data_IF_409472417551
#
_entry.id   IF_409472417551
#
_cell.length_a   1.000
_cell.length_b   1.000
_cell.length_c   1.000
_cell.angle_alpha   90.00
_cell.angle_beta   90.00
_cell.angle_gamma   90.00
#
_symmetry.space_group_name_H-M   'P 1'
#
loop_
_entity.id
_entity.type
_entity.pdbx_description
1 polymer ?
#
# COMPACT_ATOMS: atom_id res chain seq x y z
N UNK A 1 -18.09 -26.00 -22.76
CA UNK A 1 -17.49 -26.54 -23.58
C UNK A 1 -16.52 -25.64 -24.21
N UNK A 2 -17.12 -24.41 -24.12
CA UNK A 2 -16.82 -22.76 -24.55
C UNK A 2 -15.53 -22.33 -23.67
N UNK A 3 -15.25 -22.52 -22.60
CA UNK A 3 -14.40 -22.27 -21.64
C UNK A 3 -12.76 -22.56 -21.88
N UNK A 4 -13.18 -23.70 -22.95
CA UNK A 4 -11.86 -24.84 -22.79
C UNK A 4 -10.95 -24.43 -23.79
N UNK A 5 -11.55 -23.39 -25.12
CA UNK A 5 -10.53 -22.90 -26.15
C UNK A 5 -10.30 -21.40 -25.20
N UNK A 6 -10.60 -20.07 -24.67
CA UNK A 6 -9.60 -19.20 -24.20
C UNK A 6 -8.65 -19.90 -22.94
N UNK A 7 -8.87 -21.03 -22.51
CA UNK A 7 -8.44 -21.58 -21.25
C UNK A 7 -7.03 -21.73 -21.48
N UNK A 8 -7.02 -22.55 -22.83
CA UNK A 8 -5.92 -23.41 -23.83
C UNK A 8 -4.89 -22.15 -24.37
N UNK A 9 -5.64 -21.31 -25.10
CA UNK A 9 -4.55 -19.81 -25.64
C UNK A 9 -3.91 -19.20 -24.44
N UNK A 10 -4.77 -19.15 -22.85
CA UNK A 10 -4.23 -18.51 -22.18
C UNK A 10 -3.31 -18.80 -21.31
N UNK A 11 -2.98 -20.62 -21.72
CA UNK A 11 -1.51 -21.17 -21.38
C UNK A 11 -0.40 -21.08 -22.62
N UNK A 12 -0.55 -20.68 -23.69
CA UNK A 12 0.14 -20.96 -24.93
C UNK A 12 0.43 -19.46 -24.79
N UNK A 13 -0.05 -18.53 -24.87
CA UNK A 13 0.49 -17.09 -24.60
C UNK A 13 -0.34 -16.28 -24.02
N UNK A 14 0.54 -16.37 -22.71
CA UNK A 14 0.14 -15.88 -21.25
C UNK A 14 0.32 -14.41 -21.45
N UNK A 15 1.11 -14.01 -21.37
CA UNK A 15 1.22 -12.45 -21.99
C UNK A 15 0.39 -11.68 -22.54
N UNK A 16 0.19 -12.25 -23.95
CA UNK A 16 -1.21 -11.28 -24.74
C UNK A 16 -2.35 -12.24 -24.19
N UNK A 17 -2.16 -12.91 -23.75
CA UNK A 17 -3.88 -13.37 -23.08
C UNK A 17 -4.31 -12.01 -21.88
N UNK A 18 -3.19 -12.10 -20.86
CA UNK A 18 -3.39 -10.80 -19.76
C UNK A 18 -3.21 -9.59 -20.39
N UNK A 19 -2.32 -9.03 -21.31
CA UNK A 19 -3.19 -7.94 -21.93
C UNK A 19 -4.00 -7.47 -22.44
N UNK A 20 -4.54 -8.48 -23.70
CA UNK A 20 -6.01 -8.25 -23.80
C UNK A 20 -6.75 -8.42 -23.04
N UNK A 21 -7.31 -9.27 -21.84
CA UNK A 21 -8.24 -9.35 -20.95
C UNK A 21 -8.00 -8.09 -19.90
N UNK A 22 -6.98 -7.44 -19.83
CA UNK A 22 -6.33 -6.45 -19.27
C UNK A 22 -7.53 -5.50 -19.82
N UNK A 23 -7.24 -5.10 -21.21
CA UNK A 23 -7.53 -4.00 -21.65
C UNK A 23 -9.00 -4.27 -21.95
N UNK A 24 -9.55 -5.03 -22.31
CA UNK A 24 -11.34 -5.67 -22.72
C UNK A 24 -11.50 -5.11 -20.79
N UNK A 25 -11.10 -5.66 -19.67
CA UNK A 25 -12.03 -4.90 -18.93
C UNK A 25 -11.66 -3.60 -18.42
N UNK A 26 -10.82 -3.09 -18.57
CA UNK A 26 -10.73 -1.43 -18.50
C UNK A 26 -11.84 -1.07 -19.79
N UNK A 27 -11.45 -1.14 -20.57
CA UNK A 27 -12.79 -0.33 -21.73
C UNK A 27 -13.91 -1.06 -20.99
N UNK A 28 -14.57 -2.33 -20.17
CA UNK A 28 -15.62 -2.25 -19.89
C UNK A 28 -15.64 -1.60 -18.40
N UNK A 29 -15.22 -1.52 -17.70
CA UNK A 29 -15.29 -0.40 -16.82
C UNK A 29 -15.38 1.17 -16.77
N UNK A 30 -14.58 1.28 -18.20
CA UNK A 30 -14.89 2.83 -18.49
C UNK A 30 -16.45 2.60 -19.47
N UNK A 31 -16.46 2.27 -20.31
CA UNK A 31 -17.98 2.28 -20.62
C UNK A 31 -18.88 2.27 -19.18
N UNK A 32 -19.59 1.05 -18.68
CA UNK A 32 -20.02 1.06 -17.26
C UNK A 32 -20.36 2.36 -16.71
N UNK A 33 -18.76 3.04 -16.22
CA UNK A 33 -18.32 4.36 -15.45
C UNK A 33 -18.60 5.12 -15.78
N UNK A 34 -19.23 5.48 -17.63
CA UNK A 34 -19.22 6.32 -18.59
C UNK A 34 -17.90 7.25 -18.17
N UNK A 35 -17.14 6.96 -18.06
CA UNK A 35 -15.99 7.83 -18.18
C UNK A 35 -15.87 8.25 -17.18
N UNK A 36 -16.45 8.13 -15.96
CA UNK A 36 -16.17 9.02 -14.72
C UNK A 36 -14.69 8.91 -14.01
N UNK A 37 -14.54 10.08 -13.59
CA UNK A 37 -13.30 10.42 -12.56
C UNK A 37 -13.12 10.54 -11.52
N UNK A 38 -13.10 9.61 -10.58
CA UNK A 38 -13.72 9.65 -8.90
C UNK A 38 -11.91 10.81 -8.62
N UNK A 39 -13.04 11.37 -8.11
CA UNK A 39 -12.57 12.80 -6.85
C UNK A 39 -12.74 12.63 -5.39
N UNK A 40 -11.71 12.91 -4.58
CA UNK A 40 -12.14 12.41 -3.21
C UNK A 40 -11.16 13.89 -2.27
N UNK A 41 -11.30 13.79 -1.25
CA UNK A 41 -10.99 14.72 -0.28
C UNK A 41 -9.03 15.09 -0.37
N UNK A 42 -8.59 14.04 -0.90
CA UNK A 42 -7.49 13.81 -0.89
C UNK A 42 -6.91 14.23 -2.53
N UNK A 43 -7.67 14.28 -3.39
CA UNK A 43 -7.34 14.30 -4.66
C UNK A 43 -6.39 16.14 -5.01
N UNK A 44 -7.39 16.94 -4.51
CA UNK A 44 -7.21 18.13 -4.21
C UNK A 44 -5.37 18.88 -4.46
N UNK A 45 -4.80 18.05 -3.27
CA UNK A 45 -3.53 18.33 -2.68
C UNK A 45 -2.31 17.84 -3.68
N UNK A 46 -2.98 16.75 -4.45
CA UNK A 46 -2.26 16.25 -5.71
C UNK A 46 -2.04 16.91 -6.70
N UNK A 47 -3.65 17.56 -7.21
CA UNK A 47 -3.89 18.56 -8.40
C UNK A 47 -3.06 19.40 -8.37
N UNK A 48 -3.11 20.46 -7.30
CA UNK A 48 -2.53 22.15 -6.93
C UNK A 48 -0.96 21.65 -6.83
N UNK A 49 -0.44 20.33 -6.23
CA UNK A 49 0.80 19.99 -6.55
C UNK A 49 1.21 19.88 -7.78
N UNK A 50 0.83 19.40 -8.85
CA UNK A 50 1.13 19.26 -10.03
C UNK A 50 0.95 20.43 -11.08
N UNK A 51 -0.19 21.23 -10.73
CA UNK A 51 -0.26 22.51 -11.42
C UNK A 51 1.29 23.28 -10.92
N UNK A 52 1.57 23.39 -9.82
CA UNK A 52 2.82 23.91 -9.08
C UNK A 52 4.03 23.71 -9.91
N UNK A 53 4.43 21.95 -10.26
CA UNK A 53 4.93 21.89 -10.67
C UNK A 53 4.68 21.98 -12.31
N UNK A 54 3.79 22.69 -12.85
CA UNK A 54 3.78 22.54 -14.35
C UNK A 54 4.02 24.22 -14.48
N UNK A 55 3.60 25.31 -13.54
CA UNK A 55 3.96 26.32 -14.14
C UNK A 55 5.28 26.44 -13.17
N UNK A 56 6.00 25.80 -12.99
CA UNK A 56 7.10 26.31 -11.87
C UNK A 56 7.05 27.25 -10.67
N UNK A 57 5.81 27.26 -10.11
CA UNK A 57 5.80 28.40 -8.76
C UNK A 57 5.28 27.67 -8.10
N UNK A 58 5.83 27.47 -6.94
CA UNK A 58 5.78 27.07 -5.18
C UNK A 58 5.56 28.41 -4.20
N UNK A 59 4.92 29.63 -4.73
CA UNK A 59 5.05 30.24 -3.41
C UNK A 59 3.54 30.00 -2.66
N UNK A 60 2.46 29.19 -3.10
CA UNK A 60 1.57 28.69 -2.26
C UNK A 60 1.84 27.59 -1.98
N UNK A 61 3.06 27.15 -1.62
CA UNK A 61 3.00 25.49 -1.41
C UNK A 61 3.18 25.27 -0.33
N UNK A 62 2.45 24.34 0.37
CA UNK A 62 1.56 23.90 1.83
C UNK A 62 2.67 22.98 2.28
N UNK A 63 3.66 22.06 1.60
CA UNK A 63 4.34 20.85 2.02
C UNK A 63 3.25 19.33 2.20
N UNK A 64 1.70 19.56 1.52
CA UNK A 64 1.20 18.44 2.35
C UNK A 64 1.50 17.31 1.54
N UNK A 65 1.72 17.14 -0.17
CA UNK A 65 1.70 16.29 -0.84
C UNK A 65 3.37 15.75 -1.16
N UNK A 66 4.21 14.63 -1.53
CA UNK A 66 5.00 14.26 -2.32
C UNK A 66 4.94 14.43 -3.71
N UNK A 67 5.88 14.61 -4.44
CA UNK A 67 5.66 15.07 -5.62
C UNK A 67 5.68 13.89 -7.02
N UNK A 68 5.75 12.38 -6.40
CA UNK A 68 5.66 11.09 -7.10
C UNK A 68 4.00 10.76 -7.60
N UNK A 69 3.02 10.92 -6.89
CA UNK A 69 1.96 11.37 -8.01
C UNK A 69 1.36 12.34 -8.71
N UNK A 70 2.12 13.83 -8.21
CA UNK A 70 1.58 15.02 -8.90
C UNK A 70 2.41 15.30 -10.08
N UNK A 71 3.30 14.34 -10.23
CA UNK A 71 4.63 14.06 -11.50
C UNK A 71 3.65 13.03 -12.64
N UNK A 72 2.79 12.09 -12.22
CA UNK A 72 2.05 11.80 -13.24
C UNK A 72 0.62 12.08 -13.67
N UNK A 73 0.67 13.37 -12.88
CA UNK A 73 -0.71 14.19 -13.32
C UNK A 73 -0.02 14.94 -14.16
N UNK A 74 1.12 15.51 -13.74
CA UNK A 74 1.92 16.58 -14.48
C UNK A 74 2.36 16.06 -16.19
N UNK A 75 2.73 14.65 -15.97
CA UNK A 75 2.99 13.77 -17.65
C UNK A 75 1.52 14.08 -18.15
N UNK A 76 0.38 13.44 -17.67
CA UNK A 76 -0.80 14.32 -18.42
C UNK A 76 -1.37 15.49 -18.86
N UNK A 77 -0.38 16.08 -18.34
CA UNK A 77 -0.92 17.69 -19.05
C UNK A 77 -2.05 18.39 -18.11
N UNK A 78 -1.99 18.18 -16.87
CA UNK A 78 -3.22 18.26 -15.88
C UNK A 78 -4.40 17.25 -16.26
N UNK A 79 -4.65 16.40 -17.13
CA UNK A 79 -6.00 16.45 -17.81
C UNK A 79 -6.04 15.00 -16.65
N UNK A 80 -7.70 14.99 -15.95
CA UNK A 80 -7.79 13.51 -15.27
C UNK A 80 -8.02 12.61 -16.06
N UNK A 81 -8.43 12.86 -16.97
CA UNK A 81 -9.08 11.43 -18.05
C UNK A 81 -7.51 10.79 -18.57
N UNK A 82 -6.53 11.69 -18.96
CA UNK A 82 -5.10 10.90 -19.05
C UNK A 82 -4.86 10.17 -18.21
N UNK A 83 -4.57 10.85 -17.11
CA UNK A 83 -3.86 10.23 -16.02
C UNK A 83 -4.70 8.83 -15.62
N UNK A 84 -6.11 9.07 -15.51
CA UNK A 84 -6.83 7.74 -15.50
C UNK A 84 -5.71 6.93 -16.24
N UNK A 85 -6.25 7.01 -17.88
CA UNK A 85 -5.75 6.09 -18.42
C UNK A 85 -4.34 5.62 -18.78
N UNK A 86 -3.23 6.62 -17.82
CA UNK A 86 -2.37 6.04 -17.58
C UNK A 86 -2.01 5.04 -16.51
N UNK A 87 -2.64 5.80 -15.35
CA UNK A 87 -3.05 4.51 -14.28
C UNK A 87 -3.52 3.12 -15.06
N UNK A 88 -4.69 2.74 -15.80
CA UNK A 88 -4.71 2.02 -16.42
C UNK A 88 -3.98 1.13 -17.26
N UNK A 89 -3.11 1.74 -18.41
CA UNK A 89 -1.37 0.91 -18.47
C UNK A 89 -1.09 0.66 -17.28
N UNK A 90 -0.41 1.52 -16.39
CA UNK A 90 0.48 0.75 -15.16
C UNK A 90 -0.08 -0.33 -14.53
N UNK A 91 -1.52 -0.29 -14.22
CA UNK A 91 -2.02 -1.60 -13.74
C UNK A 91 -2.31 -2.80 -15.15
N UNK A 92 -2.07 -2.48 -16.07
CA UNK A 92 -1.60 -4.20 -17.49
C UNK A 92 -0.58 -4.23 -17.16
N UNK A 93 0.72 -3.56 -16.71
CA UNK A 93 1.89 -3.75 -16.22
C UNK A 93 2.33 -4.39 -15.10
N UNK A 94 1.42 -3.84 -14.28
CA UNK A 94 1.46 -4.77 -13.18
C UNK A 94 1.21 -6.14 -13.25
N UNK A 95 -0.22 -6.40 -13.94
CA UNK A 95 -0.26 -7.80 -14.23
C UNK A 95 0.34 -8.66 -15.03
N UNK A 96 1.22 -8.25 -15.87
CA UNK A 96 2.69 -9.13 -16.47
C UNK A 96 3.79 -8.94 -15.48
N UNK A 97 4.02 -8.14 -14.74
CA UNK A 97 5.12 -8.26 -13.71
C UNK A 97 4.67 -9.37 -12.36
N UNK A 98 3.64 -9.20 -12.13
CA UNK A 98 3.58 -10.48 -11.31
C UNK A 98 2.49 -12.12 -11.86
N UNK A 99 2.65 -12.11 -12.40
CA UNK A 99 2.86 -13.13 -13.53
C UNK A 99 4.24 -13.60 -13.77
N UNK A 100 4.98 -12.93 -14.02
CA UNK A 100 6.44 -12.97 -14.35
C UNK A 100 7.02 -13.60 -12.92
N UNK A 101 7.03 -12.50 -11.61
CA UNK A 101 7.49 -13.08 -10.29
C UNK A 101 6.95 -14.66 -10.14
N UNK A 102 5.34 -14.81 -9.94
CA UNK A 102 5.11 -16.06 -10.17
C UNK A 102 5.61 -17.24 -10.02
N UNK A 103 6.08 -16.45 -11.85
CA UNK A 103 6.15 -17.92 -12.80
C UNK A 103 7.91 -18.15 -12.86
N UNK A 104 8.93 -17.26 -12.49
CA UNK A 104 9.57 -17.60 -12.26
C UNK A 104 10.30 -18.49 -11.06
N UNK A 105 9.42 -17.97 -9.76
CA UNK A 105 9.71 -18.83 -8.70
C UNK A 105 9.03 -19.97 -8.53
N UNK A 106 7.78 -20.39 -9.27
CA UNK A 106 6.96 -21.51 -8.83
C UNK A 106 7.00 -22.06 -10.37
N UNK A 107 7.47 -21.93 -11.17
CA UNK A 107 6.86 -22.88 -12.31
C UNK A 107 5.96 -23.43 -12.77
N UNK A 108 4.65 -22.48 -11.52
CA UNK A 108 3.46 -23.24 -12.08
C UNK A 108 2.48 -22.42 -12.88
N UNK A 109 2.76 -22.25 -14.23
CA UNK A 109 1.59 -21.81 -15.32
C UNK A 109 0.30 -21.34 -14.66
N UNK A 110 -0.47 -21.95 -13.69
CA UNK A 110 -1.87 -22.00 -14.19
C UNK A 110 -2.24 -21.27 -12.93
N UNK A 111 -1.17 -20.93 -11.54
CA UNK A 111 -1.11 -20.49 -10.59
C UNK A 111 -0.28 -18.64 -10.95
N UNK A 112 0.54 -18.60 -11.92
CA UNK A 112 1.04 -17.54 -12.65
C UNK A 112 0.12 -16.80 -13.15
N UNK A 113 -0.82 -17.15 -14.22
CA UNK A 113 -2.16 -16.76 -14.64
C UNK A 113 -3.16 -15.96 -13.87
N UNK A 114 -3.36 -16.74 -12.54
CA UNK A 114 -4.10 -16.43 -11.97
C UNK A 114 -3.60 -15.03 -10.86
N UNK A 115 -2.64 -14.86 -10.41
CA UNK A 115 -2.01 -14.14 -9.99
C UNK A 115 -1.87 -12.64 -10.67
N UNK A 116 -1.18 -12.86 -12.04
CA UNK A 116 -1.33 -11.88 -12.96
C UNK A 116 -2.53 -11.16 -13.16
N UNK A 117 -3.43 -12.18 -13.27
CA UNK A 117 -5.15 -11.56 -13.40
C UNK A 117 -5.43 -10.76 -12.13
N UNK A 118 -5.03 -10.96 -11.15
CA UNK A 118 -5.73 -10.13 -10.00
C UNK A 118 -5.72 -8.42 -10.65
N UNK A 119 -4.96 -8.10 -10.47
CA UNK A 119 -5.25 -6.41 -10.93
C UNK A 119 -6.54 -6.05 -11.93
N UNK A 120 -6.64 -7.47 -12.92
CA UNK A 120 -7.82 -6.70 -13.44
C UNK A 120 -8.97 -8.04 -13.12
N UNK A 121 -9.30 -8.67 -12.17
CA UNK A 121 -10.42 -9.20 -11.29
C UNK A 121 -11.32 -8.50 -10.51
N UNK A 122 -9.97 -7.51 -9.26
CA UNK A 122 -10.67 -7.47 -8.32
C UNK A 122 -10.93 -5.55 -8.73
N UNK A 123 -12.21 -5.71 -8.23
CA UNK A 123 -12.88 -4.49 -8.55
C UNK A 123 -12.12 -3.20 -7.62
N UNK A 124 -12.33 -2.92 -6.35
CA UNK A 124 -11.18 -2.51 -5.37
C UNK A 124 -10.09 -2.09 -6.36
N UNK A 125 -8.89 -3.54 -6.84
CA UNK A 125 -7.69 -2.68 -7.62
C UNK A 125 -8.13 -1.76 -8.43
N UNK A 126 -9.54 -2.33 -9.83
CA UNK A 126 -9.81 -1.22 -10.62
C UNK A 126 -10.22 -0.07 -10.58
N UNK A 127 -10.92 0.49 -9.40
CA UNK A 127 -11.42 1.63 -9.07
C UNK A 127 -10.68 2.56 -8.77
N UNK A 128 -9.42 2.22 -8.01
CA UNK A 128 -8.50 3.07 -7.93
C UNK A 128 -7.63 3.49 -9.15
N UNK A 129 -7.78 2.77 -10.39
CA UNK A 129 -7.40 3.35 -11.56
C UNK A 129 -7.90 4.17 -11.79
N UNK A 130 -9.42 4.96 -11.41
CA UNK A 130 -10.44 5.73 -11.72
C UNK A 130 -10.39 6.63 -10.94
N UNK A 131 -9.44 6.29 -9.71
CA UNK A 131 -9.38 7.72 -8.70
C UNK A 131 -8.05 8.38 -8.87
N UNK A 132 -8.41 9.80 -8.75
CA UNK A 132 -7.12 10.44 -8.86
C UNK A 132 -6.61 10.47 -7.01
N UNK A 133 -5.85 9.10 -6.69
CA UNK A 133 -5.18 9.25 -5.33
C UNK A 133 -3.79 8.24 -5.57
N UNK A 134 -3.03 7.80 -5.03
CA UNK A 134 -1.44 7.46 -5.12
C UNK A 134 -1.58 5.88 -5.15
N UNK A 135 -3.02 5.13 -4.56
CA UNK A 135 -2.86 3.74 -4.41
C UNK A 135 -2.19 3.35 -5.64
N UNK A 136 -3.23 3.02 -6.80
CA UNK A 136 -2.84 2.43 -8.22
C UNK A 136 -1.10 2.73 -8.92
N UNK A 137 -0.70 3.91 -8.38
CA UNK A 137 1.14 4.03 -8.58
C UNK A 137 1.87 3.65 -7.55
N UNK A 138 1.43 3.39 -6.19
CA UNK A 138 1.87 3.00 -5.18
C UNK A 138 2.16 1.59 -5.64
N UNK A 139 1.17 1.02 -6.31
CA UNK A 139 1.14 -0.58 -6.48
C UNK A 139 1.97 -0.99 -7.38
N UNK A 140 2.14 -0.01 -8.65
CA UNK A 140 2.80 -0.21 -9.72
C UNK A 140 4.32 0.01 -9.41
N UNK A 141 4.87 0.66 -8.69
CA UNK A 141 6.05 1.20 -7.75
C UNK A 141 6.95 0.12 -7.30
N UNK A 142 5.65 0.06 -5.98
CA UNK A 142 6.53 -1.38 -5.18
C UNK A 142 6.53 -2.72 -6.05
N UNK A 143 5.63 -3.29 -6.87
CA UNK A 143 5.96 -4.26 -7.71
C UNK A 143 6.79 -4.33 -8.86
N UNK A 144 6.92 -3.10 -9.23
CA UNK A 144 7.96 -2.66 -10.23
C UNK A 144 9.21 -3.10 -9.35
N UNK A 145 9.90 -2.30 -7.71
CA UNK A 145 10.32 -2.54 -7.42
C UNK A 145 11.07 -4.03 -7.34
N UNK A 146 10.03 -5.01 -6.87
CA UNK A 146 9.97 -6.36 -6.48
C UNK A 146 10.15 -6.89 -7.81
N UNK A 147 9.62 -6.83 -8.90
CA UNK A 147 10.17 -7.52 -10.55
C UNK A 147 11.58 -6.90 -10.49
N UNK A 148 12.09 -5.99 -10.15
CA UNK A 148 13.83 -5.88 -10.62
C UNK A 148 14.78 -6.86 -9.70
N UNK A 149 13.90 -6.73 -8.52
CA UNK A 149 14.82 -7.75 -7.49
C UNK A 149 14.86 -9.16 -7.83
N UNK A 150 13.75 -9.53 -8.18
CA UNK A 150 13.54 -10.87 -8.84
C UNK A 150 14.16 -10.96 -10.33
N UNK A 151 13.95 -10.04 -11.19
CA UNK A 151 14.57 -9.99 -12.34
C UNK A 151 16.14 -10.46 -12.62
N UNK A 152 16.88 -9.15 -11.77
CA UNK A 152 18.20 -9.57 -11.24
C UNK A 152 18.60 -10.44 -10.75
N UNK A 153 17.76 -11.61 -9.85
CA UNK A 153 18.46 -12.39 -8.52
C UNK A 153 18.99 -11.42 -7.12
N UNK A 154 18.89 -10.34 -6.96
CA UNK A 154 19.45 -9.61 -6.81
C UNK A 154 20.19 -9.85 -5.22
N UNK A 155 19.17 -10.83 -4.41
CA UNK A 155 19.63 -11.45 -3.08
C UNK A 155 21.11 -12.67 -3.26
N UNK A 156 20.91 -12.93 -4.57
CA UNK A 156 21.45 -14.78 -4.60
C UNK A 156 23.09 -14.55 -5.42
N UNK A 157 22.79 -13.38 -6.74
CA UNK A 157 23.78 -13.48 -7.52
C UNK A 157 24.72 -11.98 -7.62
N UNK A 158 25.90 -12.25 -8.38
CA UNK A 158 26.58 -10.61 -8.05
C UNK A 158 26.23 -10.08 -9.06
N UNK A 159 25.23 -8.98 -8.87
CA UNK A 159 24.51 -8.07 -9.49
C UNK A 159 25.33 -6.62 -9.87
N UNK A 160 25.53 -6.28 -11.29
CA UNK A 160 26.72 -5.26 -11.51
C UNK A 160 25.86 -4.13 -10.76
N UNK A 161 26.40 -3.65 -10.76
CA UNK A 161 26.55 -1.68 -9.60
C UNK A 161 25.73 -0.92 -10.39
N UNK A 162 25.14 -0.97 -11.93
CA UNK A 162 24.15 -0.28 -12.57
C UNK A 162 23.00 -0.67 -12.32
N UNK A 163 22.48 -1.88 -12.27
CA UNK A 163 21.16 -2.68 -12.32
C UNK A 163 21.32 -2.59 -10.28
N UNK A 164 22.08 -2.67 -9.38
CA UNK A 164 21.92 -1.80 -7.80
C UNK A 164 21.44 -0.61 -7.91
N UNK A 165 21.79 0.35 -8.57
CA UNK A 165 21.30 1.90 -8.89
C UNK A 165 20.21 2.01 -9.32
N UNK A 166 19.74 0.95 -10.77
CA UNK A 166 18.26 0.87 -10.97
C UNK A 166 17.31 0.57 -9.73
N UNK A 167 17.70 -0.58 -9.05
CA UNK A 167 16.41 -1.08 -7.95
C UNK A 167 16.59 0.09 -6.92
N UNK A 168 17.36 0.30 -6.73
CA UNK A 168 17.73 1.60 -6.07
C UNK A 168 16.71 3.02 -6.11
N UNK A 169 16.92 3.44 -7.45
CA UNK A 169 15.63 4.32 -7.78
C UNK A 169 14.48 3.76 -7.93
N UNK A 170 13.97 2.86 -8.31
CA UNK A 170 12.18 2.42 -7.89
C UNK A 170 12.84 2.12 -6.86
N UNK A 171 13.27 2.15 -5.27
CA UNK A 171 12.38 1.78 -4.61
C UNK A 171 12.62 3.83 -3.93
N UNK A 172 13.33 4.41 -4.58
CA UNK A 172 13.58 6.03 -4.12
C UNK A 172 11.88 6.39 -4.88
N UNK A 173 11.73 6.08 -6.07
CA UNK A 173 10.11 6.31 -6.95
C UNK A 173 9.33 5.76 -5.99
N UNK A 174 8.91 4.54 -5.00
CA UNK A 174 8.28 4.34 -4.44
C UNK A 174 8.05 5.14 -3.21
N UNK A 175 9.24 5.32 -2.45
CA UNK A 175 9.07 6.77 -1.43
C UNK A 175 8.40 8.01 -2.06
N UNK A 176 8.98 8.14 -3.31
CA UNK A 176 8.03 9.63 -4.02
C UNK A 176 6.93 9.90 -4.46
N UNK A 177 6.20 8.67 -4.26
CA UNK A 177 4.70 8.31 -4.60
C UNK A 177 4.32 8.29 -3.14
N UNK A 178 5.07 7.79 -2.40
CA UNK A 178 4.10 7.27 -0.60
C UNK A 178 5.31 7.37 0.11
N UNK A 179 5.22 8.29 1.39
CA UNK A 179 6.00 8.39 1.96
C UNK A 179 6.20 7.26 2.91
N UNK A 180 5.49 6.22 3.48
CA UNK A 180 5.57 5.08 4.25
C UNK A 180 6.69 3.93 3.77
N UNK A 181 7.04 4.18 2.60
CA UNK A 181 7.67 3.10 2.12
C UNK A 181 8.97 3.94 2.27
N UNK A 182 9.85 5.03 2.86
CA UNK A 182 10.79 4.82 3.69
C UNK A 182 11.02 3.72 4.43
N UNK A 183 10.75 2.98 4.97
CA UNK A 183 10.93 1.55 5.30
C UNK A 183 11.44 0.81 4.46
N UNK A 184 11.27 0.81 2.59
CA UNK A 184 11.63 -0.24 1.84
C UNK A 184 13.26 -0.51 1.30
N UNK A 185 13.93 0.74 1.39
CA UNK A 185 15.38 0.72 1.39
C UNK A 185 15.87 0.00 2.59
N UNK A 186 15.83 0.47 4.05
CA UNK A 186 16.55 -0.60 4.94
C UNK A 186 16.36 -1.64 5.07
N UNK A 187 14.89 -2.06 4.58
CA UNK A 187 14.27 -3.49 4.70
C UNK A 187 14.89 -4.15 3.47
N UNK A 188 15.12 -4.08 2.26
CA UNK A 188 15.81 -4.54 1.58
C UNK A 188 17.41 -4.44 1.39
N UNK A 189 18.07 -3.18 2.09
CA UNK A 189 19.47 -3.66 2.34
C UNK A 189 19.55 -4.67 3.82
N UNK A 190 19.46 -4.33 4.77
CA UNK A 190 18.88 -5.54 5.79
C UNK A 190 19.20 -6.74 5.10
N UNK A 191 17.99 -7.15 4.44
CA UNK A 191 17.71 -8.76 3.64
C UNK A 191 19.07 -9.10 2.95
N UNK A 192 19.44 -7.81 1.99
CA UNK A 192 20.77 -8.57 1.36
C UNK A 192 22.20 -8.86 1.93
N UNK A 193 22.01 -7.73 3.22
CA UNK A 193 23.44 -7.71 4.20
C UNK A 193 23.63 -9.41 4.71
N UNK A 194 21.97 -10.04 5.55
CA UNK A 194 22.12 -10.98 6.12
C UNK A 194 22.37 -12.41 5.27
N UNK A 195 21.48 -12.09 3.66
CA UNK A 195 22.20 -12.93 2.70
C UNK A 195 23.82 -13.10 2.45
N UNK A 196 24.35 -12.05 2.06
CA UNK A 196 25.44 -11.78 1.58
C UNK A 196 26.88 -11.51 3.19
N UNK A 197 26.44 -11.72 3.97
CA UNK A 197 27.52 -11.11 4.94
C UNK A 197 28.44 -12.27 5.05
N UNK A 198 29.05 -13.33 4.13
CA UNK A 198 30.47 -13.49 3.94
C UNK A 198 30.86 -12.95 2.54
N UNK A 199 30.39 -12.37 2.24
CA UNK A 199 31.02 -11.74 0.70
C UNK A 199 31.95 -10.24 0.55
N UNK A 200 32.03 -9.72 1.88
CA UNK A 200 33.13 -8.71 2.16
C UNK A 200 32.78 -7.66 2.75
N UNK A 201 33.12 -6.83 3.65
CA UNK A 201 32.54 -5.53 4.32
C UNK A 201 32.46 -4.79 3.28
N UNK A 202 33.58 -3.97 2.53
CA UNK A 202 33.99 -3.40 1.10
C UNK A 202 32.52 -3.64 0.16
N UNK A 203 32.74 -4.91 0.08
CA UNK A 203 31.65 -5.33 -1.28
C UNK A 203 30.31 -4.99 -0.96
N UNK A 204 29.79 -5.41 0.01
CA UNK A 204 28.71 -4.72 0.58
C UNK A 204 28.20 -3.90 0.92
N UNK A 205 29.01 -3.15 1.42
CA UNK A 205 28.88 -1.77 1.94
C UNK A 205 28.94 -0.79 0.37
N UNK A 206 29.71 -0.80 -0.12
CA UNK A 206 29.57 -0.27 -1.90
C UNK A 206 28.24 -0.57 -2.60
N UNK A 207 27.42 -1.56 -2.83
CA UNK A 207 26.57 -2.10 -2.93
C UNK A 207 25.00 -1.49 -2.23
N UNK A 208 25.12 -1.34 -1.20
CA UNK A 208 24.12 -0.53 0.01
C UNK A 208 23.99 0.64 0.07
N UNK A 209 25.03 1.38 -0.35
CA UNK A 209 25.14 2.64 -0.33
C UNK A 209 24.95 2.97 -1.86
N UNK A 210 25.14 2.42 -2.76
CA UNK A 210 24.66 2.60 -3.85
C UNK A 210 23.25 2.22 -4.27
N UNK A 211 22.14 1.40 -3.52
CA UNK A 211 21.27 1.01 -3.65
C UNK A 211 20.03 2.09 -2.49
N UNK A 212 20.63 2.44 -1.64
CA UNK A 212 20.54 3.31 -0.44
C UNK A 212 20.88 5.09 -0.96
N UNK A 213 21.25 5.36 -1.71
CA UNK A 213 21.70 6.85 -1.93
C UNK A 213 20.66 7.75 -2.49
N UNK A 214 20.08 6.89 -3.98
CA UNK A 214 18.40 7.51 -4.29
C UNK A 214 17.78 7.91 -3.66
N UNK A 215 17.28 6.59 -2.92
CA UNK A 215 16.39 7.72 -1.80
C UNK A 215 16.99 8.32 -0.61
N UNK A 216 17.76 8.22 -0.31
CA UNK A 216 18.55 9.17 0.40
C UNK A 216 18.58 10.63 0.18
N UNK A 217 19.28 10.87 -0.94
CA UNK A 217 19.01 12.10 -1.90
C UNK A 217 17.57 12.59 -2.21
N UNK A 218 16.73 12.06 -2.57
CA UNK A 218 14.87 12.12 -2.96
C UNK A 218 15.12 12.60 -1.37
N UNK A 219 15.00 12.05 -0.38
CA UNK A 219 14.42 11.90 1.42
C UNK A 219 14.99 13.65 2.01
N UNK A 220 16.26 13.95 1.73
CA UNK A 220 16.93 15.02 1.96
C UNK A 220 16.98 15.98 1.37
N UNK A 221 16.67 15.94 0.14
CA UNK A 221 16.82 16.86 -0.84
C UNK A 221 14.50 17.64 -0.73
N UNK A 222 13.62 16.64 -0.32
CA UNK A 222 12.57 16.84 -0.03
C UNK A 222 11.96 17.30 1.45
N UNK A 223 12.85 17.05 2.27
CA UNK A 223 12.79 17.57 3.52
C UNK A 223 13.16 19.03 3.62
N UNK A 224 14.67 19.14 2.88
CA UNK A 224 14.94 20.60 2.90
C UNK A 224 14.08 21.38 2.11
N UNK A 225 13.56 21.01 0.86
CA UNK A 225 11.97 21.84 0.04
C UNK A 225 11.01 21.81 1.04
N UNK A 226 10.82 20.98 1.50
CA UNK A 226 9.83 22.11 2.91
C UNK A 226 9.87 22.87 3.70
N UNK A 227 11.15 22.30 4.33
CA UNK A 227 11.59 23.41 5.24
C UNK A 227 11.72 24.90 4.91
N UNK A 228 12.30 25.04 3.55
CA UNK A 228 12.36 26.38 3.19
C UNK A 228 11.28 26.77 2.61
N UNK A 229 10.26 26.28 1.84
CA UNK A 229 8.76 26.64 1.43
C UNK A 229 8.13 27.33 2.63
N UNK A 230 7.35 25.76 3.92
CA UNK A 230 6.86 26.30 4.98
C UNK A 230 7.11 26.50 6.29
N UNK A 231 8.55 26.40 6.43
CA UNK A 231 9.10 26.62 7.65
C UNK A 231 9.54 25.18 8.71
N UNK A 232 8.49 24.54 8.19
CA UNK A 232 8.26 23.16 8.56
C UNK A 232 9.21 21.63 8.24
N UNK A 233 10.22 21.43 8.88
CA UNK A 233 11.43 20.35 8.50
C UNK A 233 10.31 18.83 8.44
N UNK A 234 10.05 18.41 7.70
CA UNK A 234 9.50 17.28 8.01
C UNK A 234 9.00 16.76 6.20
N UNK A 235 8.81 15.42 6.00
CA UNK A 235 8.52 14.92 4.27
C UNK A 235 7.36 15.68 4.00
N UNK A 236 6.25 15.33 4.81
CA UNK A 236 4.67 16.35 4.64
C UNK A 236 4.56 17.42 5.97
N UNK A 237 3.96 18.15 5.80
CA UNK A 237 3.15 19.14 6.99
C UNK A 237 1.97 18.31 7.45
N UNK A 238 1.70 17.10 6.82
CA UNK A 238 0.72 16.05 7.76
C UNK A 238 1.23 15.59 8.76
N UNK A 239 2.60 15.39 9.22
CA UNK A 239 3.42 14.64 10.28
C UNK A 239 2.90 15.29 11.44
N UNK A 240 2.86 16.61 12.11
CA UNK A 240 2.30 16.39 13.39
C UNK A 240 0.46 16.11 13.70
N UNK A 241 -0.37 16.14 12.34
CA UNK A 241 -2.05 15.62 12.45
C UNK A 241 -1.40 14.08 12.35
N UNK A 242 -1.18 13.37 12.05
CA UNK A 242 -0.56 12.01 11.55
C UNK A 242 -0.43 11.64 13.54
N UNK A 243 0.10 12.14 13.99
CA UNK A 243 0.94 11.91 15.29
C UNK A 243 -0.85 11.78 16.29
N UNK A 244 -1.35 13.48 15.81
CA UNK A 244 -2.33 14.05 16.94
C UNK A 244 -3.29 12.82 16.33
N UNK A 245 -3.74 12.09 15.77
CA UNK A 245 -4.55 11.20 14.92
C UNK A 245 -4.29 9.77 15.96
N UNK A 246 -3.16 9.73 15.95
CA UNK A 246 -2.04 8.41 16.82
C UNK A 246 -2.49 8.70 18.12
N UNK A 247 -3.01 9.89 18.88
CA UNK A 247 -2.68 10.14 20.07
C UNK A 247 -4.42 10.23 20.22
N UNK A 248 -5.47 10.43 19.63
CA UNK A 248 -7.18 10.74 19.79
C UNK A 248 -7.55 9.74 21.10
N UNK A 249 -6.92 8.56 21.54
CA UNK A 249 -7.33 8.24 22.50
C UNK A 249 -7.39 8.17 23.90
N UNK A 250 -5.91 8.97 24.01
CA UNK A 250 -5.79 9.37 25.31
C UNK A 250 -5.29 11.24 25.31
N UNK A 251 -5.74 11.65 24.22
CA UNK A 251 -5.46 12.65 24.57
C UNK A 251 -5.97 13.90 25.63
N UNK A 252 -7.21 13.49 26.46
CA UNK A 252 -7.44 13.55 27.42
C UNK A 252 -6.35 13.68 28.83
N UNK A 253 -5.04 12.88 28.24
CA UNK A 253 -3.88 13.07 28.93
C UNK A 253 -2.77 14.03 28.97
N UNK A 254 -3.18 14.93 28.32
CA UNK A 254 -2.16 16.03 28.04
C UNK A 254 -2.40 16.82 28.81
N UNK A 255 -0.98 17.16 28.98
CA UNK A 255 -0.90 18.39 30.37
C UNK A 255 -1.99 19.63 30.27
N UNK A 256 -2.16 20.66 31.51
CA UNK A 256 -3.52 21.38 31.03
C UNK A 256 -2.39 23.01 30.37
N UNK A 257 -0.88 22.89 30.58
CA UNK A 257 -0.53 23.62 29.44
C UNK A 257 -0.68 23.97 28.14
N UNK A 258 -1.67 22.88 27.60
CA UNK A 258 -2.37 22.17 26.23
C UNK A 258 -3.79 22.58 26.35
N UNK A 259 -4.54 22.86 27.07
CA UNK A 259 -6.04 22.78 27.48
C UNK A 259 -6.59 23.38 26.05
N UNK A 260 -6.33 24.19 25.66
CA UNK A 260 -7.06 25.00 24.72
C UNK A 260 -7.32 23.87 23.21
N UNK A 261 -6.17 23.31 23.70
CA UNK A 261 -6.12 22.20 21.76
C UNK A 261 -6.34 21.01 22.31
N UNK A 262 -6.34 20.26 23.70
CA UNK A 262 -7.02 18.96 24.30
C UNK A 262 -8.27 19.60 24.39
N UNK A 263 -9.01 20.15 24.98
CA UNK A 263 -10.35 20.52 25.39
C UNK A 263 -11.23 20.45 23.98
N UNK A 264 -10.82 21.19 23.27
CA UNK A 264 -11.98 21.39 21.43
C UNK A 264 -11.12 19.77 20.75
N UNK A 265 -10.15 19.14 20.85
CA UNK A 265 -9.86 17.65 20.42
C UNK A 265 -10.94 16.66 21.03
N UNK A 266 -11.04 16.80 22.50
CA UNK A 266 -11.75 15.79 23.12
C UNK A 266 -13.14 16.36 22.65
N UNK A 267 -13.79 17.16 22.58
CA UNK A 267 -15.27 17.65 22.15
C UNK A 267 -15.43 17.05 20.80
N UNK A 268 -14.58 17.38 19.52
CA UNK A 268 -14.52 16.94 18.39
C UNK A 268 -14.63 15.50 18.36
N UNK A 269 -13.80 15.05 19.08
CA UNK A 269 -13.75 13.26 19.22
C UNK A 269 -14.88 12.78 19.41
N UNK A 270 -15.62 13.13 20.81
CA UNK A 270 -16.58 12.41 21.37
C UNK A 270 -18.35 12.71 20.54
N UNK A 271 -18.17 14.09 19.87
CA UNK A 271 -18.67 14.40 19.02
C UNK A 271 -18.86 13.40 17.68
N UNK A 272 -17.59 13.16 16.97
CA UNK A 272 -18.09 12.26 15.94
C UNK A 272 -17.56 10.62 16.56
N UNK A 273 -17.83 9.84 17.82
CA UNK A 273 -18.17 8.76 18.13
C UNK A 273 -19.31 8.80 18.43
N UNK A 274 -19.91 9.30 18.75
CA UNK A 274 -21.40 9.48 19.19
C UNK A 274 -22.24 9.45 17.65
N UNK A 275 -21.38 9.98 17.03
CA UNK A 275 -22.43 10.20 14.94
C UNK A 275 -21.96 8.56 14.71
N UNK A 276 -21.21 8.06 15.17
CA UNK A 276 -20.26 6.81 14.44
C UNK A 276 -19.23 6.92 12.94
N UNK A 277 -19.14 8.02 12.95
CA UNK A 277 -17.91 8.43 12.44
C UNK A 277 -16.28 8.79 12.53
N UNK A 278 -15.88 8.75 11.50
CA UNK A 278 -14.51 8.28 12.00
C UNK A 278 -13.65 9.16 12.93
N UNK A 279 -13.25 8.83 14.71
CA UNK A 279 -12.55 9.64 15.70
C UNK A 279 -10.87 10.39 14.74
N UNK A 280 -10.45 9.86 14.10
CA UNK A 280 -9.27 10.25 13.40
C UNK A 280 -8.83 11.19 13.15
N UNK A 281 -10.41 11.28 12.49
CA UNK A 281 -10.73 13.06 11.97
C UNK A 281 -11.19 14.00 12.88
N UNK A 282 -10.98 14.03 14.04
CA UNK A 282 -11.21 14.95 14.83
C UNK A 282 -10.30 16.09 15.13
N UNK A 283 -9.43 15.78 14.69
CA UNK A 283 -8.10 16.76 14.62
C UNK A 283 -8.16 17.71 13.21
N UNK A 284 -9.22 17.27 12.04
CA UNK A 284 -8.86 17.94 10.65
C UNK A 284 -10.32 19.22 11.68
N UNK A 285 -11.39 18.66 12.31
CA UNK A 285 -11.84 19.96 13.05
C UNK A 285 -11.58 20.74 13.90
N UNK A 286 -10.48 20.35 14.65
CA UNK A 286 -9.60 21.38 15.38
C UNK A 286 -9.18 22.13 14.71
N UNK A 287 -8.40 21.43 13.64
CA UNK A 287 -7.99 22.45 12.77
C UNK A 287 -8.56 23.63 12.24
N UNK A 288 -10.09 23.61 11.78
CA UNK A 288 -11.46 24.10 11.10
C UNK A 288 -11.20 24.86 12.19
N UNK A 289 -11.77 24.71 13.27
CA UNK A 289 -11.85 25.76 13.98
C UNK A 289 -11.12 26.32 14.61
N UNK A 290 -9.98 26.33 15.13
CA UNK A 290 -8.76 27.80 15.18
C UNK A 290 -8.90 28.19 14.15
N UNK A 291 -8.68 27.82 12.98
CA UNK A 291 -8.29 28.62 11.76
C UNK A 291 -9.46 29.66 11.75
N UNK A 292 -10.77 29.87 12.53
CA UNK A 292 -11.54 30.98 12.38
C UNK A 292 -11.22 31.57 12.95
N UNK A 293 -10.35 31.59 14.14
CA UNK A 293 -10.06 32.30 15.30
C UNK A 293 -9.12 33.00 14.82
N UNK A 294 -8.09 32.25 14.07
CA UNK A 294 -6.38 32.81 13.54
C UNK A 294 -6.07 31.78 11.85
N UNK A 295 -6.26 32.80 10.93
CA UNK A 295 -5.38 31.84 10.03
C UNK A 295 -4.44 31.30 10.01
N UNK A 296 -4.57 29.78 10.06
CA UNK A 296 -3.05 29.05 10.30
C UNK A 296 -2.88 27.99 9.18
N UNK A 297 -1.76 27.90 8.17
CA UNK A 297 -1.31 26.94 7.23
C UNK A 297 -1.43 25.40 8.51
N UNK A 298 -1.30 24.71 7.37
CA UNK A 298 -1.20 22.86 7.51
C UNK A 298 0.13 22.71 8.45
N UNK A 299 1.03 23.35 7.65
CA UNK A 299 2.33 23.50 8.50
C UNK A 299 2.60 23.92 9.86
N UNK A 300 1.87 25.37 9.87
CA UNK A 300 1.88 25.38 11.06
C UNK A 300 1.25 25.30 12.44
N UNK A 301 -0.16 24.42 12.19
CA UNK A 301 -0.75 23.71 12.88
C UNK A 301 -0.39 22.34 13.43
N UNK A 302 0.41 21.78 12.35
CA UNK A 302 1.41 20.62 12.52
C UNK A 302 2.38 20.70 13.65
N UNK A 303 2.93 22.27 13.88
CA UNK A 303 4.30 22.69 14.38
C UNK A 303 3.55 22.60 16.01
N UNK A 304 2.24 23.35 16.15
CA UNK A 304 1.94 23.92 16.91
C UNK A 304 1.21 22.38 17.82
N UNK A 305 1.03 21.06 17.21
CA UNK A 305 0.61 20.04 17.74
C UNK A 305 1.94 19.61 18.69
N UNK A 306 2.99 19.60 17.79
CA UNK A 306 4.16 18.62 18.18
C UNK A 306 4.63 18.66 19.74
N UNK A 307 4.71 19.62 20.75
CA UNK A 307 5.00 19.50 21.72
C UNK A 307 3.72 18.77 22.73
N UNK A 308 2.59 18.82 22.57
CA UNK A 308 1.50 17.94 23.01
C UNK A 308 1.83 16.43 23.09
N UNK A 309 2.11 16.41 21.12
CA UNK A 309 2.37 14.82 20.81
C UNK A 309 2.69 14.33 21.65
N UNK A 310 4.59 14.75 21.23
CA UNK A 310 5.60 13.85 21.77
C UNK A 310 5.09 13.55 23.66
N UNK A 311 4.48 14.99 24.06
CA UNK A 311 4.59 14.52 25.55
C UNK A 311 3.27 13.68 25.67
N UNK A 312 2.49 13.20 24.87
CA UNK A 312 1.34 12.45 25.23
C UNK A 312 1.87 11.05 24.96
N UNK A 313 3.26 11.01 23.90
CA UNK A 313 4.04 9.55 23.59
C UNK A 313 4.54 9.40 24.67
N UNK A 314 5.36 9.89 25.26
CA UNK A 314 6.04 9.88 26.20
C UNK A 314 5.78 9.65 27.72
N UNK A 315 4.59 10.12 27.70
CA UNK A 315 4.48 10.03 29.13
C UNK A 315 2.96 8.98 28.84
N UNK A 316 2.77 8.23 28.13
CA UNK A 316 1.56 7.01 27.77
C UNK A 316 2.00 6.36 26.80
N UNK A 317 3.07 5.16 26.97
CA UNK A 317 3.60 4.39 26.07
C UNK A 317 2.56 2.90 25.93
N UNK A 318 1.72 3.10 27.07
CA UNK A 318 0.37 1.93 27.56
C UNK A 318 -0.54 1.84 26.32
N UNK A 319 -0.93 3.23 26.43
CA UNK A 319 -1.96 3.33 25.70
C UNK A 319 -1.30 3.78 24.01
N UNK A 320 -0.74 4.35 23.68
CA UNK A 320 0.37 4.39 22.74
C UNK A 320 0.32 3.12 21.99
N UNK A 321 0.66 2.23 22.92
CA UNK A 321 0.71 0.79 22.04
C UNK A 321 -0.74 0.04 21.56
N UNK A 322 -1.60 0.12 22.55
CA UNK A 322 -3.03 -0.34 22.21
C UNK A 322 -3.34 0.61 21.14
N UNK A 323 -3.13 1.64 20.73
CA UNK A 323 -3.86 2.24 19.28
C UNK A 323 -2.85 1.81 18.37
N UNK A 324 -1.29 1.67 19.02
CA UNK A 324 -0.86 0.94 17.06
C UNK A 324 -1.36 -0.09 17.13
N UNK A 325 -1.87 -1.28 18.33
CA UNK A 325 -2.33 -2.63 18.13
C UNK A 325 -4.21 -2.25 17.37
N UNK A 326 -4.65 -1.46 17.42
CA UNK A 326 -6.05 -0.98 16.94
C UNK A 326 -5.48 -0.70 15.35
N UNK A 327 -4.46 0.49 15.35
CA UNK A 327 -4.20 0.95 14.16
C UNK A 327 -3.34 -0.50 12.76
N UNK A 328 -3.00 -1.36 13.75
CA UNK A 328 -2.77 -2.61 12.81
C UNK A 328 -3.90 -3.29 12.77
N UNK A 329 -4.72 -3.10 13.30
CA UNK A 329 -5.92 -4.54 13.21
C UNK A 329 -6.86 -4.23 12.09
N UNK A 330 -7.11 -2.64 11.98
CA UNK A 330 -7.39 -1.67 10.89
C UNK A 330 -6.70 -1.74 9.49
N UNK A 331 -5.61 -2.02 9.51
CA UNK A 331 -4.67 -2.48 8.00
C UNK A 331 -5.22 -3.91 7.21
N UNK A 332 -5.55 -4.65 7.93
CA UNK A 332 -6.10 -5.79 7.27
C UNK A 332 -7.60 -5.95 7.14
N UNK A 333 -8.32 -4.24 7.68
CA UNK A 333 -9.52 -4.13 7.05
C UNK A 333 -10.35 -4.14 5.41
N UNK A 334 -10.94 -4.16 4.88
CA UNK A 334 -11.27 -4.07 3.29
C UNK A 334 -11.85 -2.62 3.28
N UNK A 335 -11.62 -1.99 1.92
CA UNK A 335 -12.10 -0.69 1.49
C UNK A 335 -12.18 -0.78 -0.54
N UNK A 336 -13.22 0.12 -0.39
CA UNK A 336 -12.69 0.43 -2.33
C UNK A 336 -13.12 2.15 -2.17
N UNK A 337 -12.39 2.26 -2.92
CA UNK A 337 -12.81 3.93 -3.20
C UNK A 337 -13.30 4.13 -4.47
N UNK A 338 -14.61 4.38 -4.70
CA UNK A 338 -15.83 4.60 -5.71
C UNK A 338 -16.61 5.91 -5.83
N UNK A 339 -16.96 6.34 -6.51
CA UNK A 339 -18.20 7.26 -6.53
C UNK A 339 -19.52 6.58 -7.30
N UNK A 340 -19.74 5.73 -6.50
CA UNK A 340 -21.42 4.61 -6.53
C UNK A 340 -22.22 5.08 -7.03
N UNK A 341 -22.32 6.46 -7.22
CA UNK A 341 -23.84 7.73 -7.74
C UNK A 341 -23.48 7.76 -9.04
N UNK A 342 -22.22 7.90 -9.24
CA UNK A 342 -21.63 8.06 -10.81
C UNK A 342 -21.88 7.00 -11.98
N UNK A 343 -22.62 5.73 -11.51
CA UNK A 343 -23.27 4.51 -12.01
C UNK A 343 -24.41 5.61 -12.87
N UNK A 344 -24.37 5.09 -14.17
CA UNK A 344 -26.10 5.90 -15.46
C UNK A 344 -27.38 4.95 -14.29
N UNK A 345 -26.29 3.04 -14.42
CA UNK A 345 -27.69 2.15 -15.05
C UNK A 345 -27.76 1.80 -13.37
N UNK A 346 -28.81 1.59 -12.69
CA UNK A 346 -28.89 1.34 -11.16
C UNK A 346 -28.12 -0.42 -10.80
N UNK A 347 -29.08 -1.19 -11.88
CA UNK A 347 -28.49 -2.70 -11.49
C UNK A 347 -27.19 -3.05 -11.98
N UNK A 348 -26.52 -2.57 -13.22
CA UNK A 348 -25.01 -2.37 -12.57
C UNK A 348 -24.35 -2.17 -11.57
N UNK A 349 -24.70 -0.78 -10.95
CA UNK A 349 -24.36 -0.60 -9.49
C UNK A 349 -24.58 -1.42 -8.57
N UNK A 350 -25.72 -2.47 -8.50
CA UNK A 350 -26.26 -3.14 -7.67
C UNK A 350 -25.33 -4.11 -8.03
N UNK A 351 -25.76 -4.74 -9.03
CA UNK A 351 -24.72 -6.28 -9.49
C UNK A 351 -23.07 -6.27 -9.18
N UNK A 352 -22.39 -4.60 -8.87
CA UNK A 352 -21.24 -4.22 -9.16
C UNK A 352 -20.85 -4.60 -7.18
N UNK A 353 -22.02 -4.00 -6.42
CA UNK A 353 -21.79 -3.78 -5.03
C UNK A 353 -22.31 -5.31 -4.54
N UNK A 354 -22.88 -6.43 -5.60
CA UNK A 354 -23.38 -7.44 -4.66
C UNK A 354 -22.07 -8.30 -4.53
N UNK A 355 -21.49 -8.06 -5.47
CA UNK A 355 -20.00 -8.76 -6.06
C UNK A 355 -19.00 -8.57 -4.86
N UNK A 356 -18.56 -7.28 -4.83
CA UNK A 356 -17.98 -6.51 -4.02
C UNK A 356 -18.25 -6.97 -2.40
N UNK A 357 -19.76 -6.75 -2.32
CA UNK A 357 -19.50 -7.33 -1.04
C UNK A 357 -20.39 -8.26 -0.52
N UNK A 358 -20.41 -9.46 -1.23
CA UNK A 358 -20.65 -10.91 -0.80
C UNK A 358 -20.07 -11.79 -1.38
N UNK A 359 -18.70 -11.38 -2.84
CA UNK A 359 -18.00 -12.25 -2.99
C UNK A 359 -16.49 -11.76 -2.51
N UNK A 360 -16.34 -10.71 -3.03
CA UNK A 360 -14.84 -10.21 -3.14
C UNK A 360 -14.01 -9.92 -1.72
N UNK A 361 -14.85 -9.48 -0.77
CA UNK A 361 -15.22 -8.43 0.51
C UNK A 361 -14.54 -10.31 1.46
N UNK A 362 -15.56 -11.08 1.10
CA UNK A 362 -15.07 -12.05 1.92
C UNK A 362 -13.64 -12.90 1.53
N UNK A 363 -13.23 -13.21 0.38
CA UNK A 363 -12.27 -13.51 -0.58
C UNK A 363 -10.71 -13.20 0.18
N UNK A 364 -11.06 -11.13 0.19
CA UNK A 364 -10.57 -10.72 0.54
C UNK A 364 -9.83 -11.05 2.11
N UNK A 365 -10.63 -10.80 2.90
CA UNK A 365 -10.57 -11.14 4.31
C UNK A 365 -9.70 -12.13 4.63
N UNK A 366 -10.30 -13.40 3.79
CA UNK A 366 -10.16 -15.05 4.11
C UNK A 366 -8.45 -14.86 3.66
N UNK A 367 -8.22 -14.14 2.30
CA UNK A 367 -6.52 -14.45 2.17
C UNK A 367 -5.53 -13.78 2.75
N UNK A 368 -6.12 -12.27 3.70
CA UNK A 368 -5.44 -11.65 4.86
C UNK A 368 -5.07 -12.21 5.68
N UNK A 369 -6.11 -13.55 6.42
CA UNK A 369 -6.66 -14.18 7.64
C UNK A 369 -5.28 -15.08 7.45
N UNK A 370 -5.69 -15.62 6.50
CA UNK A 370 -4.25 -16.73 5.97
C UNK A 370 -3.25 -16.47 5.57
N UNK A 371 -2.58 -15.31 4.92
CA UNK A 371 -1.27 -14.49 5.04
C UNK A 371 -0.89 -14.37 6.52
N UNK A 372 -1.57 -13.77 7.71
CA UNK A 372 -1.33 -14.06 8.79
C UNK A 372 -1.41 -15.10 9.60
N UNK A 373 -1.72 -15.73 9.21
CA UNK A 373 -1.30 -17.78 9.66
C UNK A 373 0.01 -17.99 9.19
N UNK A 374 0.16 -17.50 7.73
CA UNK A 374 1.31 -18.22 7.02
C UNK A 374 2.12 -17.60 7.87
N UNK A 375 2.93 -16.25 8.20
CA UNK A 375 3.36 -15.49 8.75
C UNK A 375 3.72 -16.09 9.79
N UNK A 376 2.64 -16.52 10.69
CA UNK A 376 3.33 -16.97 12.18
C UNK A 376 3.55 -18.23 12.31
N UNK A 377 3.24 -19.22 10.94
CA UNK A 377 4.07 -20.17 10.65
C UNK A 377 5.52 -20.26 10.13
N UNK A 378 5.83 -18.93 9.13
CA UNK A 378 7.23 -18.47 8.75
C UNK A 378 8.08 -18.42 10.10
N UNK A 379 7.83 -17.87 10.90
CA UNK A 379 8.34 -17.15 11.96
C UNK A 379 8.34 -18.54 13.25
N UNK A 380 7.35 -19.07 13.36
CA UNK A 380 7.37 -20.45 14.27
C UNK A 380 8.42 -21.42 14.06
N UNK A 381 8.28 -21.79 12.11
CA UNK A 381 9.01 -22.98 11.89
C UNK A 381 10.48 -22.34 11.86
N UNK A 382 11.05 -21.39 11.70
CA UNK A 382 12.22 -20.60 11.80
C UNK A 382 13.10 -20.27 13.34
N UNK A 383 11.91 -20.46 14.29
CA UNK A 383 12.74 -20.11 15.51
C UNK A 383 12.75 -21.80 16.55
N UNK A 384 11.58 -22.48 15.70
CA UNK A 384 11.52 -23.94 16.15
C UNK A 384 12.79 -24.83 15.67
N UNK A 385 13.26 -24.67 14.06
CA UNK A 385 14.60 -25.22 13.95
C UNK A 385 15.55 -24.67 13.79
N UNK A 386 15.56 -23.35 14.84
CA UNK A 386 17.05 -22.35 15.18
C UNK A 386 17.82 -22.32 13.25
N UNK A 387 16.69 -22.26 12.58
CA UNK A 387 17.08 -22.17 11.10
C UNK A 387 16.72 -21.04 10.60
N UNK A 388 17.10 -19.89 10.06
CA UNK A 388 17.16 -18.94 9.56
C UNK A 388 17.11 -18.64 8.33
N UNK A 389 15.89 -19.84 7.08
CA UNK A 389 16.00 -19.51 5.64
C UNK A 389 15.70 -18.21 5.17
N UNK A 390 16.72 -17.35 4.78
CA UNK A 390 16.11 -15.74 3.61
C UNK A 390 15.15 -16.94 2.33
N UNK A 391 14.18 -17.09 2.23
CA UNK A 391 13.68 -17.40 1.23
C UNK A 391 12.70 -15.78 0.25
N UNK A 392 12.85 -16.10 -0.77
CA UNK A 392 11.76 -14.77 -1.58
C UNK A 392 10.75 -14.88 -0.94
N UNK A 393 9.59 -15.80 -0.86
CA UNK A 393 8.45 -15.75 0.26
C UNK A 393 8.60 -15.47 1.70
N UNK A 394 9.62 -15.50 2.37
CA UNK A 394 9.82 -14.95 3.43
C UNK A 394 9.96 -13.79 3.53
N UNK A 395 10.95 -13.06 2.42
CA UNK A 395 10.97 -11.44 2.12
C UNK A 395 10.00 -10.75 1.60
N UNK A 396 9.14 -11.17 1.12
CA UNK A 396 7.29 -10.78 0.95
C UNK A 396 6.88 -10.77 2.55
N UNK A 397 6.93 -11.66 2.85
CA UNK A 397 6.36 -11.87 4.17
C UNK A 397 6.67 -10.65 5.59
N UNK A 398 8.28 -10.32 5.40
CA UNK A 398 8.48 -9.39 5.74
C UNK A 398 8.53 -7.96 5.55
N UNK A 399 8.43 -7.84 4.15
CA UNK A 399 7.76 -6.13 3.49
C UNK A 399 6.73 -5.93 3.89
N UNK A 400 5.94 -6.98 3.99
CA UNK A 400 4.27 -6.77 4.48
C UNK A 400 3.76 -6.65 5.33
N UNK A 401 4.28 -7.29 6.10
CA UNK A 401 4.38 -6.93 8.20
C UNK A 401 5.49 -5.56 8.68
N UNK A 402 6.43 -5.98 7.97
CA UNK A 402 7.01 -4.57 8.15
C UNK A 402 6.48 -3.16 8.04
N UNK A 403 6.06 -3.24 6.53
CA UNK A 403 4.98 -1.97 5.91
C UNK A 403 3.88 -1.43 6.80
N UNK A 404 2.81 -2.77 7.03
CA UNK A 404 1.85 -2.83 8.11
C UNK A 404 2.12 -2.34 9.57
N UNK A 405 3.20 -2.94 10.16
CA UNK A 405 3.74 -2.18 11.39
C UNK A 405 4.29 -1.17 11.20
N UNK A 406 5.05 -0.35 10.16
CA UNK A 406 5.83 0.88 10.14
C UNK A 406 4.23 1.70 9.88
N UNK A 407 3.25 1.85 9.09
CA UNK A 407 2.31 2.18 8.91
C UNK A 407 1.38 2.65 10.39
N UNK A 408 1.12 1.16 10.93
CA UNK A 408 0.64 1.44 12.15
C UNK A 408 0.93 2.41 13.11
N UNK A 409 2.60 2.28 13.09
CA UNK A 409 3.25 2.99 14.17
C UNK A 409 2.94 4.51 13.99
N UNK A 410 3.14 5.29 13.03
CA UNK A 410 2.97 6.58 12.39
C UNK A 410 1.33 7.21 11.83
N UNK A 411 0.47 6.19 12.00
CA UNK A 411 -0.48 6.92 11.20
C UNK A 411 -1.97 6.05 11.90
N UNK A 412 -3.11 6.66 11.92
CA UNK A 412 -4.39 6.15 12.07
C UNK A 412 -5.24 6.83 11.47
N UNK A 413 -6.39 5.76 10.93
CA UNK A 413 -7.29 6.50 10.03
C UNK A 413 -7.60 6.01 9.18
N UNK A 414 -8.41 5.11 8.37
CA UNK A 414 -8.81 5.04 7.33
C UNK A 414 -7.63 3.76 6.49
N UNK A 415 -6.99 2.97 7.62
CA UNK A 415 -5.57 2.08 7.64
C UNK A 415 -5.60 1.05 6.47
N UNK A 416 -6.87 0.68 6.51
CA UNK A 416 -6.85 -0.67 5.70
C UNK A 416 -7.08 -0.23 3.71
N UNK A 417 -7.24 1.13 3.73
CA UNK A 417 -6.57 2.07 2.15
C UNK A 417 -4.76 1.55 2.16
N UNK A 418 -4.70 1.46 2.98
CA UNK A 418 -2.67 1.56 2.87
C UNK A 418 -2.27 -0.27 2.70
N UNK A 419 -3.24 -1.38 2.98
CA UNK A 419 -2.89 -2.48 2.57
C UNK A 419 -3.09 -2.39 1.15
N UNK A 420 -3.71 -1.66 0.30
CA UNK A 420 -3.77 -1.97 -1.30
C UNK A 420 -2.81 -2.51 -1.93
N UNK A 421 -1.99 -1.57 -2.09
CA UNK A 421 -0.86 -2.18 -2.75
C UNK A 421 -0.32 -3.03 -2.84
N UNK A 422 -0.09 -4.13 -1.11
CA UNK A 422 0.13 -5.24 -1.34
C UNK A 422 -0.52 -6.47 -1.55
N UNK A 423 -2.23 -5.88 -1.77
CA UNK A 423 -3.09 -7.11 -1.91
C UNK A 423 -2.09 -8.14 -2.72
N UNK A 424 -2.07 -7.75 -3.84
CA UNK A 424 -1.48 -8.74 -5.01
C UNK A 424 -0.04 -9.61 -4.68
N UNK A 425 0.64 -9.00 -3.12
CA UNK A 425 1.84 -9.58 -3.02
C UNK A 425 1.60 -10.83 -1.99
N UNK A 426 0.03 -10.10 -0.91
CA UNK A 426 -0.20 -11.19 -0.53
C UNK A 426 -0.90 -12.39 -0.98
N UNK A 427 -1.79 -12.19 -2.47
CA UNK A 427 -1.89 -13.52 -2.92
C UNK A 427 -0.51 -14.35 -3.47
N UNK A 428 0.13 -13.69 -3.73
CA UNK A 428 1.60 -14.47 -4.38
C UNK A 428 2.31 -14.87 -2.85
N UNK A 429 2.00 -14.64 -1.62
CA UNK A 429 2.76 -15.01 -0.47
C UNK A 429 2.30 -16.83 -0.40
N UNK A 430 0.48 -16.41 -0.70
CA UNK A 430 -0.91 -17.20 0.21
C UNK A 430 -0.83 -18.64 -0.59
N UNK A 431 -0.56 -18.11 -2.54
CA UNK A 431 -0.24 -19.32 -3.62
C UNK A 431 0.91 -19.80 -3.24
N UNK A 432 2.00 -18.94 -2.84
CA UNK A 432 3.28 -19.85 -3.20
C UNK A 432 3.92 -20.70 -1.83
N UNK A 433 3.61 -20.50 -1.04
CA UNK A 433 3.33 -21.29 0.44
C UNK A 433 2.59 -22.47 0.01
N UNK A 434 1.02 -22.25 -0.13
CA UNK A 434 0.14 -23.69 -0.72
C UNK A 434 0.86 -24.50 -1.67
N UNK A 435 1.92 -23.66 -2.72
CA UNK A 435 2.16 -24.71 -3.66
C UNK A 435 3.90 -25.78 -2.74
N UNK A 436 4.35 -24.89 -2.11
CA UNK A 436 5.93 -25.44 -1.48
C UNK A 436 5.25 -26.95 -0.26
N UNK A 437 4.14 -26.65 0.57
CA UNK A 437 3.07 -27.40 1.42
C UNK A 437 1.91 -28.00 1.03
N UNK A 438 2.07 -28.28 -0.48
CA UNK A 438 0.85 -29.33 -1.08
C UNK A 438 0.74 -30.85 -0.30
N UNK A 439 1.78 -30.97 0.15
CA UNK A 439 2.08 -32.43 0.86
C UNK A 439 1.12 -32.62 2.63
N UNK A 440 0.83 -30.74 3.07
CA UNK A 440 0.56 -31.03 4.37
C UNK A 440 -0.59 -30.50 4.40
N UNK A 441 -1.04 -30.03 3.16
CA UNK A 441 -2.70 -29.38 2.83
C UNK A 441 -4.06 -30.59 2.47
N UNK A 442 -4.58 -30.84 3.02
CA UNK A 442 -5.76 -32.15 3.37
C UNK A 442 -5.83 -32.00 1.54
N UNK A 443 -5.61 -32.50 0.60
CA UNK A 443 -6.47 -32.72 -0.76
C UNK A 443 -7.34 -33.24 -1.03
N UNK A 444 -7.67 -33.46 0.13
CA UNK A 444 -9.89 -34.02 0.03
C UNK A 444 -10.36 -33.90 1.04
N UNK A 445 -10.85 -33.50 1.13
CA UNK A 445 -12.31 -33.72 1.46
C UNK A 445 -13.17 -35.13 0.86
N UNK A 446 -12.71 -36.11 0.92
CA UNK A 446 -12.91 -37.06 0.63
C UNK A 446 -14.25 -37.79 2.33
N UNK A 447 -15.15 -37.48 1.35
CA UNK A 447 -16.46 -38.15 2.52
C UNK A 447 -15.71 -39.62 2.12
N UNK A 448 -15.39 -40.30 3.20
CA UNK A 448 -15.25 -41.92 3.07
C UNK A 448 -16.61 -42.43 2.56
N UNK A 449 -16.76 -42.86 1.19
CA UNK A 449 -17.77 -43.97 1.07
C UNK A 449 -17.48 -45.00 2.36
N UNK A 450 -18.43 -45.34 2.72
CA UNK A 450 -18.57 -46.24 3.89
C UNK A 450 -17.88 -47.72 3.19
N UNK A 451 -16.89 -48.43 3.28
CA UNK A 451 -17.15 -49.99 3.01
C UNK A 451 -18.21 -50.30 3.18
N UNK A 452 -18.74 -51.37 2.57
CA UNK A 452 -20.20 -52.22 2.68
C UNK A 452 -18.68 -53.64 4.01
N UNK A 453 -19.83 -53.36 4.75
CA UNK A 453 -19.70 -55.03 5.69
C UNK A 453 -19.91 -55.72 4.47
N UNK A 454 -18.66 -57.01 4.78
CA UNK A 454 -19.30 -58.50 4.18
C UNK A 454 -20.18 -58.57 5.03
N UNK A 455 -21.23 -59.47 4.24
CA UNK A 455 -22.60 -60.27 5.43
C UNK A 455 -21.54 -61.93 6.02
N UNK A 456 -21.62 -61.30 6.77
CA UNK A 456 -21.40 -62.83 7.84
C UNK A 456 -22.51 -62.67 8.79
#
# INVERSE_FOLDING_TARGET
>A
MILKKPWSWAKEYPYSFLLIFGVLVRIIIYVLYYGHVSIFNDSEGYLTMAEMIKNWDFSNYAGTRTPGYPLLIFLANLSLQITTILQSILGILTSLMLFYIFYKNSKNLHFSLLIGLIPSIFLHLLFYERAILTENLTLFCLVFCVWLLFKFDFFTQKVSLWKVLLIGLAAAITLMVRPMFLILPPLIAFYYLVLNFRSGIFHNLSRIFLFCIPAFIFYSFWVSFNENHTGYKAITSFSGINVAQTTVFFVEKADDKYADIREIHIRKRDSLIASGADEAMAIWHVYAELGKKEPLTVAEFSQLLKPMNDDLLENNKLAYLKQVVHSWLDFWGTGMMWNYDSFPIKEIKWALTGVWLFIMTPIIIILKILFLIICAFHFYTRIRNRKWSFTFEFFCVLLILGASLGQALVTFGSNARFSMPFFPLILLVVFQFYLNNKKYVPSRIGIKKRRNLPNR
#
